data_IF_724231153206
#
_entry.id   IF_724231153206
#
_cell.length_a   1.000
_cell.length_b   1.000
_cell.length_c   1.000
_cell.angle_alpha   90.00
_cell.angle_beta   90.00
_cell.angle_gamma   90.00
#
_symmetry.space_group_name_H-M   'P 1'
#
loop_
_entity.id
_entity.type
_entity.pdbx_description
1 polymer ?
#
# COMPACT_ATOMS: atom_id res chain seq x y z
N UNK A 1 -7.33 -11.09 87.45
CA UNK A 1 -8.04 -11.41 86.67
C UNK A 1 -7.14 -10.93 85.45
N UNK A 2 -6.39 -12.06 84.76
CA UNK A 2 -5.28 -11.48 83.21
C UNK A 2 -5.88 -11.34 81.83
N UNK A 3 -5.88 -10.23 81.46
CA UNK A 3 -6.39 -10.04 80.17
C UNK A 3 -4.96 -10.47 79.53
N UNK A 4 -5.74 -11.03 78.45
CA UNK A 4 -4.62 -11.73 77.29
C UNK A 4 -4.71 -11.06 76.01
N UNK A 5 -3.26 -10.40 75.63
CA UNK A 5 -3.48 -9.77 74.11
C UNK A 5 -2.62 -8.33 74.19
N UNK A 6 -2.81 -8.11 75.69
CA UNK A 6 -2.11 -6.29 75.89
C UNK A 6 -0.72 -6.64 75.69
N UNK A 7 0.15 -7.44 76.22
CA UNK A 7 1.46 -7.62 75.57
C UNK A 7 1.49 -7.97 74.22
N UNK A 8 1.49 -8.57 73.76
CA UNK A 8 1.25 -8.59 71.89
C UNK A 8 1.28 -7.46 71.15
N UNK A 9 0.02 -7.21 71.36
CA UNK A 9 -0.31 -6.09 70.98
C UNK A 9 0.09 -4.56 71.40
N UNK A 10 0.87 -4.34 72.80
CA UNK A 10 2.00 -3.00 73.06
C UNK A 10 3.72 -3.78 72.07
N UNK A 11 3.62 -5.00 71.92
CA UNK A 11 4.63 -5.56 70.81
C UNK A 11 4.78 -5.15 69.47
N UNK A 12 3.29 -4.88 68.66
CA UNK A 12 2.98 -5.21 67.80
C UNK A 12 2.82 -3.61 67.15
N UNK A 13 2.58 -2.61 68.35
CA UNK A 13 2.82 -1.65 68.29
C UNK A 13 3.82 -0.90 68.24
N UNK A 14 4.74 -1.30 69.10
CA UNK A 14 6.32 -0.56 68.99
C UNK A 14 6.99 -1.33 67.87
N UNK A 15 7.18 -2.39 67.69
CA UNK A 15 7.90 -2.99 65.90
C UNK A 15 7.38 -2.28 65.04
N UNK A 16 5.80 -1.44 65.03
CA UNK A 16 4.90 -1.09 63.98
C UNK A 16 6.01 0.35 63.87
N UNK A 17 5.82 0.89 64.79
CA UNK A 17 6.02 2.57 65.29
C UNK A 17 7.78 2.57 64.69
N UNK A 18 8.48 1.58 65.59
CA UNK A 18 10.00 1.33 64.75
C UNK A 18 9.88 1.33 63.21
N UNK A 19 9.42 0.39 63.24
CA UNK A 19 9.58 -0.15 61.34
C UNK A 19 9.15 1.65 60.81
N UNK A 20 8.08 2.27 61.34
CA UNK A 20 7.50 3.08 60.20
C UNK A 20 8.75 4.88 60.81
N UNK A 21 9.11 4.61 61.42
CA UNK A 21 10.77 5.54 61.91
C UNK A 21 11.25 4.98 60.87
N UNK A 22 11.92 3.58 60.54
CA UNK A 22 12.85 3.52 59.77
C UNK A 22 12.67 4.09 58.46
N UNK A 23 11.27 3.99 58.27
CA UNK A 23 10.61 4.40 57.04
C UNK A 23 11.19 5.78 56.34
N UNK A 24 10.18 6.11 57.04
CA UNK A 24 10.70 7.90 57.28
C UNK A 24 12.10 8.59 57.60
N UNK A 25 12.90 7.79 58.59
CA UNK A 25 14.44 8.38 58.35
C UNK A 25 15.13 8.09 57.42
N UNK A 26 15.11 6.56 56.94
CA UNK A 26 15.42 6.03 55.59
C UNK A 26 15.19 6.23 54.40
N UNK A 27 13.90 7.06 53.84
CA UNK A 27 13.68 7.14 52.60
C UNK A 27 13.44 5.65 51.80
N UNK A 28 13.48 4.44 52.11
CA UNK A 28 13.47 3.54 51.88
C UNK A 28 11.82 2.69 52.52
N UNK A 29 11.05 1.97 51.11
CA UNK A 29 9.92 1.39 51.95
C UNK A 29 10.09 0.26 52.28
N UNK A 30 10.46 0.33 53.88
CA UNK A 30 10.90 -1.13 54.56
C UNK A 30 9.31 -2.00 54.68
N UNK A 31 8.62 -0.79 55.13
CA UNK A 31 6.94 -1.12 55.19
C UNK A 31 6.34 -1.97 54.34
N UNK A 32 6.66 -1.63 53.09
CA UNK A 32 6.08 -2.47 52.44
C UNK A 32 6.54 -4.15 52.10
N UNK A 33 7.95 -4.06 52.91
CA UNK A 33 8.83 -5.69 52.43
C UNK A 33 8.08 -6.32 53.74
N UNK A 34 8.01 -5.89 54.48
CA UNK A 34 7.68 -6.66 56.00
C UNK A 34 6.13 -6.62 56.66
N UNK A 35 5.09 -6.39 55.57
CA UNK A 35 3.66 -6.18 55.56
C UNK A 35 3.63 -7.43 55.22
N UNK A 36 4.12 -8.38 54.62
CA UNK A 36 3.48 -9.69 54.10
C UNK A 36 3.28 -11.09 54.90
N UNK A 37 4.67 -10.25 55.74
CA UNK A 37 4.63 -11.33 57.25
C UNK A 37 3.89 -10.72 57.78
N UNK A 38 2.53 -10.59 58.07
CA UNK A 38 1.32 -10.20 58.68
C UNK A 38 0.81 -11.29 59.94
N UNK A 39 0.68 -12.49 59.31
CA UNK A 39 0.11 -13.97 60.13
C UNK A 39 0.95 -14.59 60.69
N UNK A 40 2.85 -14.24 61.38
CA UNK A 40 3.43 -14.68 62.07
C UNK A 40 2.50 -13.52 63.21
N UNK A 41 2.31 -12.42 63.21
CA UNK A 41 1.44 -11.69 64.02
C UNK A 41 0.16 -12.50 64.66
N UNK A 42 -0.95 -13.09 64.05
CA UNK A 42 -1.89 -14.34 64.48
C UNK A 42 -1.13 -15.14 65.04
N UNK A 43 0.00 -16.35 64.49
CA UNK A 43 0.53 -17.36 65.13
C UNK A 43 1.05 -16.54 66.64
N UNK A 44 1.97 -15.57 66.61
CA UNK A 44 2.01 -14.88 68.29
C UNK A 44 1.04 -15.02 68.60
N UNK A 45 0.08 -14.10 68.82
CA UNK A 45 -1.14 -14.32 69.61
C UNK A 45 -1.42 -15.77 69.85
N UNK A 46 -1.75 -16.62 69.20
CA UNK A 46 -1.82 -17.75 69.32
C UNK A 46 -1.07 -18.53 70.41
N UNK A 47 0.18 -18.46 69.72
CA UNK A 47 1.10 -18.76 70.94
C UNK A 47 0.85 -18.29 72.65
N UNK A 48 0.67 -16.76 72.84
CA UNK A 48 0.11 -16.43 73.70
C UNK A 48 -0.86 -16.83 74.19
N UNK A 49 -2.02 -17.02 73.83
CA UNK A 49 -3.49 -18.25 74.29
C UNK A 49 -2.94 -19.33 74.62
N UNK A 50 -2.35 -19.36 74.23
CA UNK A 50 -1.95 -21.27 74.31
C UNK A 50 -1.51 -21.68 75.79
N UNK A 51 0.06 -20.33 75.38
CA UNK A 51 0.33 -20.18 76.95
C UNK A 51 -0.06 -19.84 78.58
N UNK A 52 -1.16 -18.97 77.77
CA UNK A 52 -2.31 -18.48 78.63
C UNK A 52 -3.11 -19.22 78.90
N UNK A 53 -3.73 -20.38 78.24
CA UNK A 53 -4.34 -21.78 78.74
C UNK A 53 -3.71 -22.27 79.59
N UNK A 54 -2.64 -23.04 79.40
CA UNK A 54 -1.32 -23.55 79.89
C UNK A 54 -1.47 -22.80 81.25
N UNK A 55 -0.49 -21.93 81.27
CA UNK A 55 -0.49 -21.41 82.68
C UNK A 55 -1.48 -21.58 83.78
N UNK A 56 -2.71 -21.17 83.41
CA UNK A 56 -4.15 -20.89 84.06
C UNK A 56 -4.00 -22.52 84.45
N UNK A 57 -4.11 -23.74 83.67
CA UNK A 57 -4.65 -24.97 84.02
C UNK A 57 -3.23 -25.65 85.16
N UNK A 58 -2.28 -24.99 85.09
CA UNK A 58 -0.95 -25.51 86.21
C UNK A 58 -1.27 -24.95 87.61
N UNK A 59 -2.23 -23.56 87.46
CA UNK A 59 -1.99 -23.05 88.87
C UNK A 59 -3.22 -23.38 89.50
N UNK A 60 -4.20 -23.94 89.65
CA UNK A 60 -5.50 -24.45 89.65
C UNK A 60 -6.49 -22.75 90.24
N UNK A 61 -6.10 -21.65 89.58
CA UNK A 61 -6.68 -20.19 89.76
C UNK A 61 -8.10 -19.83 89.11
N UNK A 62 -9.46 -20.27 89.58
CA UNK A 62 -10.41 -19.97 88.98
C UNK A 62 -10.45 -18.25 88.38
N UNK A 63 -9.94 -18.53 87.49
CA UNK A 63 -10.21 -16.93 86.30
C UNK A 63 -10.78 -16.95 85.43
N UNK A 64 -11.89 -16.25 85.15
CA UNK A 64 -12.20 -16.78 83.87
C UNK A 64 -11.66 -15.73 82.33
N UNK A 65 -11.12 -16.36 81.86
CA UNK A 65 -10.77 -15.74 80.28
C UNK A 65 -11.32 -14.97 79.48
N UNK A 66 -11.23 -13.25 79.35
CA UNK A 66 -11.78 -12.64 78.54
C UNK A 66 -10.92 -12.51 77.40
N UNK A 67 -10.91 -12.74 75.96
CA UNK A 67 -10.33 -11.75 75.05
C UNK A 67 -10.58 -10.40 74.84
N UNK A 68 -9.43 -9.26 74.76
CA UNK A 68 -9.75 -8.10 74.36
C UNK A 68 -10.28 -7.68 73.10
N UNK A 69 -11.21 -7.09 72.90
CA UNK A 69 -11.82 -6.65 71.66
C UNK A 69 -11.35 -5.66 70.44
N UNK A 70 -10.00 -5.34 71.57
CA UNK A 70 -9.58 -4.09 70.88
C UNK A 70 -8.42 -4.85 70.12
N UNK A 71 -8.18 -6.46 70.45
CA UNK A 71 -6.44 -6.63 70.13
C UNK A 71 -7.03 -7.40 68.50
N UNK A 72 -8.34 -7.62 68.02
CA UNK A 72 -9.28 -8.65 67.18
C UNK A 72 -9.64 -7.29 66.44
N UNK A 73 -10.02 -6.51 66.64
CA UNK A 73 -10.02 -5.03 65.84
C UNK A 73 -8.84 -4.57 64.79
N UNK A 74 -7.60 -4.37 65.92
CA UNK A 74 -6.43 -4.06 65.26
C UNK A 74 -6.02 -4.99 64.01
N UNK A 75 -5.89 -6.29 64.41
CA UNK A 75 -5.53 -7.61 63.80
C UNK A 75 -6.56 -7.48 62.36
N UNK A 76 -7.53 -7.10 62.47
CA UNK A 76 -8.23 -7.19 61.10
C UNK A 76 -8.03 -6.01 60.40
N UNK A 77 -7.86 -4.55 60.93
CA UNK A 77 -7.00 -3.28 60.69
C UNK A 77 -6.23 -3.70 59.29
N UNK A 78 -5.34 -4.17 60.25
CA UNK A 78 -4.27 -4.78 59.43
C UNK A 78 -3.99 -5.95 58.62
N UNK A 79 -4.54 -6.40 58.15
CA UNK A 79 -4.80 -7.45 57.20
C UNK A 79 -5.64 -6.80 56.50
N UNK A 80 -6.72 -6.20 57.07
CA UNK A 80 -7.78 -5.36 55.78
C UNK A 80 -6.72 -4.39 54.82
N UNK A 81 -5.76 -3.53 55.71
CA UNK A 81 -4.71 -3.32 54.80
C UNK A 81 -3.03 -3.04 53.86
N UNK A 82 -3.40 -4.77 54.48
CA UNK A 82 -2.46 -5.13 53.48
C UNK A 82 -2.61 -5.89 52.48
N UNK A 83 -4.10 -6.38 52.52
CA UNK A 83 -4.90 -7.33 51.25
C UNK A 83 -5.13 -6.20 50.32
N UNK A 84 -5.39 -4.97 50.67
CA UNK A 84 -5.53 -3.51 49.90
C UNK A 84 -4.24 -3.45 49.12
N UNK A 85 -3.06 -3.21 49.90
CA UNK A 85 -1.98 -2.96 49.05
C UNK A 85 -1.33 -3.85 48.06
N UNK A 86 -1.70 -5.41 48.51
CA UNK A 86 -0.94 -6.28 47.85
C UNK A 86 -2.12 -6.60 46.65
N UNK A 87 -3.63 -5.74 46.07
CA UNK A 87 -4.34 -6.05 44.81
C UNK A 87 -4.01 -4.69 44.16
N UNK A 88 -3.36 -3.47 44.68
CA UNK A 88 -3.23 -2.59 43.95
C UNK A 88 -1.77 -2.65 43.05
N UNK A 89 -0.97 -3.67 43.59
CA UNK A 89 0.16 -3.57 43.21
C UNK A 89 0.43 -4.90 41.71
N UNK A 90 -0.91 -6.11 42.43
CA UNK A 90 -0.80 -6.90 41.68
C UNK A 90 -1.63 -6.80 40.01
N UNK A 91 -2.78 -6.06 40.55
CA UNK A 91 -4.34 -5.57 39.32
C UNK A 91 -3.53 -5.02 38.58
N UNK A 92 -2.76 -3.84 38.69
CA UNK A 92 -1.82 -2.49 37.88
C UNK A 92 -1.09 -3.73 36.50
N UNK A 93 -0.61 -4.68 37.09
CA UNK A 93 0.49 -5.80 36.72
C UNK A 93 0.25 -6.08 35.95
N UNK A 94 -0.76 -7.22 36.45
CA UNK A 94 -1.82 -8.71 35.92
C UNK A 94 -2.94 -7.86 34.58
N UNK A 95 -3.37 -6.65 35.11
CA UNK A 95 -4.35 -6.08 34.04
C UNK A 95 -3.75 -5.16 32.70
N UNK A 96 -2.22 -4.59 32.59
CA UNK A 96 -1.50 -4.21 32.09
C UNK A 96 -1.28 -5.68 30.90
N UNK A 97 -0.63 -6.09 31.74
CA UNK A 97 0.13 -7.42 30.98
C UNK A 97 -1.12 -8.65 30.27
N UNK A 98 -1.83 -8.87 31.14
CA UNK A 98 -3.10 -9.48 30.22
C UNK A 98 -3.50 -8.56 29.05
N UNK A 99 -4.05 -6.94 29.20
CA UNK A 99 -4.60 -6.29 28.18
C UNK A 99 -3.43 -6.27 26.97
N UNK A 100 -2.11 -6.20 27.34
CA UNK A 100 -1.08 -5.93 26.42
C UNK A 100 -1.16 -7.45 25.45
N UNK A 101 -1.14 -8.25 26.21
CA UNK A 101 -0.77 -9.78 25.57
C UNK A 101 -2.15 -9.79 24.16
N UNK A 102 -3.04 -9.32 25.11
CA UNK A 102 -4.59 -9.64 24.26
C UNK A 102 -4.82 -8.18 23.05
N UNK A 103 -4.07 -7.07 23.42
CA UNK A 103 -3.91 -5.85 22.13
C UNK A 103 -2.86 -6.52 21.41
N UNK A 104 -1.58 -6.87 21.99
CA UNK A 104 -0.82 -7.57 20.48
C UNK A 104 -1.16 -8.87 19.80
N UNK A 105 -2.19 -9.76 20.82
CA UNK A 105 -2.55 -10.73 20.02
C UNK A 105 -3.58 -10.83 18.69
N UNK A 106 -4.35 -9.35 19.09
CA UNK A 106 -5.46 -8.39 18.41
C UNK A 106 -4.61 -7.81 16.91
N UNK A 107 -3.43 -7.58 16.87
CA UNK A 107 -2.72 -6.48 15.89
C UNK A 107 -1.33 -7.46 15.17
N UNK A 108 -1.94 -6.70 14.13
CA UNK A 108 -1.17 -7.38 12.92
C UNK A 108 0.12 -6.70 12.59
N UNK A 109 1.62 -7.47 12.65
CA UNK A 109 2.76 -7.38 12.52
C UNK A 109 3.36 -7.47 11.66
N UNK A 110 4.64 -6.63 11.40
CA UNK A 110 5.76 -6.91 9.94
C UNK A 110 7.12 -7.87 10.67
N UNK A 111 7.41 -8.33 10.12
CA UNK A 111 8.77 -8.97 10.41
C UNK A 111 9.53 -8.93 8.96
N UNK A 112 11.09 -7.80 9.40
CA UNK A 112 11.43 -7.75 8.40
C UNK A 112 12.31 -9.02 8.43
N UNK A 113 12.68 -10.05 7.36
CA UNK A 113 13.78 -10.87 6.68
C UNK A 113 14.81 -10.57 6.62
N UNK A 114 16.30 -11.62 7.12
CA UNK A 114 17.41 -10.99 6.85
C UNK A 114 17.22 -11.06 5.44
N UNK A 115 17.96 -9.76 5.05
CA UNK A 115 18.53 -9.20 3.54
C UNK A 115 19.48 -10.68 2.85
N UNK A 116 18.73 -10.83 1.58
CA UNK A 116 19.59 -11.79 0.31
C UNK A 116 20.68 -10.84 -0.38
N UNK A 117 22.06 -11.46 -0.54
CA UNK A 117 22.20 -10.62 -1.68
C UNK A 117 23.11 -11.73 -2.63
N UNK A 118 23.21 -11.34 -4.36
CA UNK A 118 23.39 -12.47 -5.18
C UNK A 118 24.34 -11.66 -5.79
N UNK A 119 25.48 -12.13 -6.69
CA UNK A 119 26.63 -11.81 -7.59
C UNK A 119 26.01 -11.80 -8.95
N UNK A 120 26.16 -10.39 -9.71
CA UNK A 120 25.24 -10.49 -10.90
C UNK A 120 25.81 -10.65 -12.31
N UNK A 121 27.15 -11.27 -12.33
CA UNK A 121 28.26 -11.39 -13.12
C UNK A 121 27.39 -12.70 -14.00
N UNK A 122 27.12 -13.56 -14.03
CA UNK A 122 26.36 -14.64 -14.83
C UNK A 122 24.59 -14.60 -15.12
N UNK A 123 24.00 -13.41 -14.14
CA UNK A 123 22.75 -13.26 -14.22
C UNK A 123 22.65 -12.32 -15.45
N UNK A 124 21.69 -12.96 -16.25
CA UNK A 124 21.02 -12.08 -17.55
C UNK A 124 19.74 -11.89 -17.48
N UNK A 125 18.59 -12.66 -16.58
CA UNK A 125 17.60 -12.11 -15.92
C UNK A 125 17.30 -12.14 -14.50
N UNK A 126 16.52 -11.46 -14.32
CA UNK A 126 15.85 -11.70 -12.85
C UNK A 126 14.21 -11.56 -13.34
N UNK A 127 13.62 -12.72 -12.62
CA UNK A 127 12.08 -13.26 -12.44
C UNK A 127 11.94 -12.98 -10.86
N UNK A 128 11.06 -12.32 -10.68
CA UNK A 128 10.02 -12.25 -9.59
C UNK A 128 9.05 -12.45 -9.44
N UNK A 129 8.45 -13.62 -8.64
CA UNK A 129 7.05 -14.52 -8.87
C UNK A 129 6.22 -14.22 -7.25
N UNK A 130 5.58 -13.15 -6.99
CA UNK A 130 5.01 -12.95 -5.14
C UNK A 130 3.14 -13.23 -5.67
N UNK A 131 2.50 -13.90 -5.11
CA UNK A 131 1.23 -13.98 -5.03
C UNK A 131 0.89 -12.45 -4.43
N UNK A 132 1.22 -12.40 -3.37
CA UNK A 132 0.69 -11.09 -2.05
C UNK A 132 1.82 -9.97 -2.39
N UNK A 133 1.59 -9.14 -1.86
CA UNK A 133 2.31 -7.69 -0.96
C UNK A 133 2.85 -7.08 -2.22
N UNK A 134 3.32 -5.81 -2.30
CA UNK A 134 4.02 -4.62 -2.76
C UNK A 134 5.40 -5.38 -3.24
N UNK A 135 5.85 -4.67 -4.57
CA UNK A 135 7.33 -5.12 -4.91
C UNK A 135 7.58 -3.95 -5.25
N UNK A 136 8.79 -3.75 -4.79
CA UNK A 136 9.48 -2.46 -5.14
C UNK A 136 11.14 -2.99 -5.29
N UNK A 137 11.61 -2.33 -6.58
CA UNK A 137 12.44 -2.27 -7.32
C UNK A 137 12.82 -0.99 -7.88
N UNK A 138 14.25 -0.93 -7.11
CA UNK A 138 14.98 0.07 -7.52
C UNK A 138 16.72 0.12 -8.07
N UNK A 139 17.20 0.98 -8.06
CA UNK A 139 18.49 0.93 -8.72
C UNK A 139 19.35 0.78 -7.48
N UNK A 140 20.56 0.17 -7.52
CA UNK A 140 21.69 -0.33 -6.35
C UNK A 140 22.62 0.43 -7.02
N UNK A 141 23.73 0.84 -5.53
CA UNK A 141 24.77 1.31 -5.99
C UNK A 141 25.75 0.48 -5.51
N UNK A 142 25.41 -0.66 -5.08
CA UNK A 142 25.91 -2.04 -4.18
C UNK A 142 27.01 -3.15 -5.94
N UNK A 143 27.50 -3.45 -5.80
CA UNK A 143 27.85 -4.66 -6.92
C UNK A 143 27.12 -5.62 -6.90
N UNK A 144 26.14 -6.12 -5.49
CA UNK A 144 25.24 -7.22 -5.65
C UNK A 144 23.65 -6.91 -5.64
N UNK A 145 23.33 -7.91 -6.31
CA UNK A 145 21.73 -7.72 -6.29
C UNK A 145 21.35 -8.09 -4.54
N UNK A 146 19.91 -7.06 -4.17
CA UNK A 146 19.92 -7.06 -2.68
C UNK A 146 18.69 -7.50 -2.87
N UNK A 147 18.04 -8.35 -1.83
CA UNK A 147 16.87 -8.62 -2.07
C UNK A 147 16.68 -8.53 -0.56
N UNK A 148 15.45 -7.81 0.04
CA UNK A 148 14.92 -7.23 1.34
C UNK A 148 13.27 -7.83 1.50
N UNK A 149 12.83 -8.78 2.10
CA UNK A 149 11.63 -9.07 2.01
C UNK A 149 10.95 -8.88 3.63
N UNK A 150 9.75 -8.44 3.63
CA UNK A 150 9.27 -8.29 4.94
C UNK A 150 7.73 -8.90 5.08
N UNK A 151 7.69 -9.78 6.20
CA UNK A 151 6.40 -10.30 5.66
C UNK A 151 5.71 -9.80 7.03
N UNK A 152 3.92 -9.54 6.41
CA UNK A 152 2.95 -9.62 7.59
C UNK A 152 2.17 -10.40 7.93
N UNK A 153 2.16 -10.70 9.05
CA UNK A 153 1.55 -11.89 9.87
C UNK A 153 0.55 -11.42 10.64
N UNK A 154 -1.05 -12.00 10.96
CA UNK A 154 -1.95 -11.41 11.42
C UNK A 154 -1.98 -12.24 13.18
N UNK A 155 -2.17 -11.48 14.20
CA UNK A 155 -2.66 -12.45 15.34
C UNK A 155 -1.90 -12.92 15.76
N UNK A 156 -0.43 -12.52 15.62
CA UNK A 156 0.25 -13.03 16.80
C UNK A 156 1.38 -12.39 17.40
N UNK A 157 1.79 -12.63 18.40
CA UNK A 157 2.96 -12.46 19.22
C UNK A 157 4.36 -11.88 19.00
N UNK A 158 5.39 -11.32 19.22
CA UNK A 158 6.31 -10.91 18.48
C UNK A 158 7.40 -12.56 17.96
N UNK A 159 7.24 -13.37 19.29
CA UNK A 159 8.21 -14.46 18.83
C UNK A 159 7.54 -15.62 17.82
N UNK A 160 6.10 -15.31 18.03
CA UNK A 160 5.18 -16.23 16.90
C UNK A 160 5.36 -16.05 15.42
N UNK A 161 5.03 -14.69 15.71
CA UNK A 161 5.43 -13.80 14.33
C UNK A 161 6.84 -13.95 13.72
N UNK A 162 7.63 -13.85 14.57
CA UNK A 162 9.39 -14.25 13.43
C UNK A 162 8.96 -15.79 13.09
N UNK A 163 8.88 -16.18 14.04
CA UNK A 163 8.58 -18.08 13.99
C UNK A 163 7.89 -18.45 12.37
N UNK A 164 6.76 -17.71 12.67
CA UNK A 164 5.92 -17.74 11.46
C UNK A 164 6.44 -16.91 9.96
N UNK A 165 6.85 -15.67 10.27
CA UNK A 165 7.32 -15.24 9.05
C UNK A 165 8.41 -15.94 8.33
N UNK A 166 9.61 -16.69 8.98
CA UNK A 166 10.20 -17.94 8.37
C UNK A 166 9.61 -18.41 7.58
N UNK A 167 8.45 -18.85 7.62
CA UNK A 167 7.55 -19.52 6.26
C UNK A 167 7.41 -18.26 5.10
N UNK A 168 7.12 -17.66 5.38
CA UNK A 168 6.79 -16.29 4.05
C UNK A 168 8.12 -16.20 3.27
N UNK A 169 9.93 -16.86 3.80
CA UNK A 169 11.01 -16.55 2.93
C UNK A 169 10.62 -17.19 1.46
N UNK A 170 11.45 -15.68 0.72
CA UNK A 170 11.39 -16.57 -0.84
C UNK A 170 11.93 -17.91 -0.88
N UNK A 171 11.35 -18.25 -2.24
CA UNK A 171 12.70 -19.24 -2.80
C UNK A 171 13.26 -19.20 -3.86
N UNK A 172 14.58 -19.40 -3.72
CA UNK A 172 15.84 -18.34 -4.80
C UNK A 172 16.35 -19.33 -5.90
N UNK A 173 16.30 -19.68 -6.97
CA UNK A 173 16.83 -20.49 -8.03
C UNK A 173 18.20 -19.60 -8.64
N UNK A 174 19.15 -19.75 -8.61
CA UNK A 174 20.25 -19.40 -9.15
C UNK A 174 20.66 -19.79 -10.48
N UNK A 175 21.42 -19.39 -11.39
CA UNK A 175 21.72 -19.80 -12.69
C UNK A 175 21.72 -18.64 -14.05
N UNK A 176 21.24 -18.89 -14.91
CA UNK A 176 21.30 -17.69 -16.00
C UNK A 176 20.33 -16.55 -15.88
N UNK A 177 19.25 -17.45 -15.12
CA UNK A 177 18.52 -16.65 -14.94
C UNK A 177 18.39 -16.89 -12.84
N UNK A 178 18.08 -15.68 -12.76
CA UNK A 178 17.49 -15.28 -10.86
C UNK A 178 16.21 -15.07 -10.64
N UNK A 179 16.09 -16.37 -10.08
CA UNK A 179 14.33 -16.16 -10.00
C UNK A 179 14.26 -16.33 -8.79
N UNK A 180 13.38 -15.29 -8.02
CA UNK A 180 13.17 -15.41 -6.71
C UNK A 180 11.44 -15.39 -6.64
N UNK A 181 10.93 -16.84 -6.26
CA UNK A 181 9.77 -17.12 -5.71
C UNK A 181 8.77 -16.74 -4.49
N UNK A 182 7.83 -16.03 -4.20
CA UNK A 182 7.14 -16.04 -2.81
C UNK A 182 6.46 -17.45 -3.05
N UNK A 183 6.34 -17.98 -2.15
CA UNK A 183 5.97 -19.34 -1.93
C UNK A 183 4.24 -19.49 -2.04
N UNK A 184 3.74 -20.16 -3.05
CA UNK A 184 2.32 -19.83 -3.36
C UNK A 184 1.45 -20.47 -2.31
N UNK A 185 2.21 -21.79 -1.64
CA UNK A 185 1.50 -22.65 -0.73
C UNK A 185 1.24 -22.14 0.98
N UNK A 186 0.86 -21.16 0.60
CA UNK A 186 0.73 -19.98 1.82
C UNK A 186 -0.84 -20.52 2.11
N UNK A 187 -1.21 -22.01 2.99
CA UNK A 187 -1.78 -22.35 3.18
C UNK A 187 -3.00 -21.42 3.85
N UNK A 188 -4.71 -21.51 3.38
CA UNK A 188 -5.75 -20.86 4.27
C UNK A 188 -5.84 -21.08 5.60
N UNK A 189 -4.75 -21.46 6.69
CA UNK A 189 -4.67 -21.79 7.46
C UNK A 189 -3.44 -20.60 7.98
N UNK A 190 -2.39 -20.30 7.13
CA UNK A 190 -1.23 -19.32 7.38
C UNK A 190 -1.97 -18.18 7.73
N UNK A 191 -1.08 -17.56 8.80
CA UNK A 191 -1.04 -16.16 9.42
C UNK A 191 -0.46 -15.04 8.44
N UNK A 192 -0.28 -15.64 7.31
CA UNK A 192 0.87 -14.93 6.73
C UNK A 192 -0.43 -14.23 5.72
N UNK A 193 -0.32 -12.52 5.66
CA UNK A 193 -1.11 -11.80 4.85
C UNK A 193 -0.38 -11.34 3.69
N UNK A 194 0.73 -11.33 3.58
CA UNK A 194 1.30 -10.85 2.95
C UNK A 194 2.81 -10.61 2.54
N UNK A 195 3.75 -10.17 1.75
CA UNK A 195 5.01 -10.83 1.56
C UNK A 195 5.66 -9.75 0.60
N UNK A 196 5.92 -8.54 1.16
CA UNK A 196 6.41 -7.58 0.73
C UNK A 196 7.86 -7.51 0.03
N UNK A 197 8.30 -7.41 -1.03
CA UNK A 197 9.97 -7.21 -1.66
C UNK A 197 10.14 -6.08 -2.32
N UNK A 198 11.71 -5.87 -1.55
CA UNK A 198 12.25 -4.78 -2.23
C UNK A 198 13.75 -5.07 -2.47
N UNK A 199 13.78 -4.86 -4.33
CA UNK A 199 14.83 -5.39 -4.86
C UNK A 199 15.66 -4.02 -5.29
N UNK A 200 16.55 -4.41 -4.93
CA UNK A 200 17.76 -3.33 -5.44
C UNK A 200 19.07 -4.26 -6.36
N UNK A 201 18.83 -3.24 -7.58
CA UNK A 201 19.60 -3.91 -8.61
C UNK A 201 20.65 -3.14 -9.36
N UNK A 202 21.89 -3.51 -9.39
CA UNK A 202 23.03 -2.83 -9.85
C UNK A 202 23.14 -2.50 -11.29
N UNK A 203 23.33 -3.71 -12.29
CA UNK A 203 23.60 -3.82 -13.34
C UNK A 203 22.32 -3.73 -14.52
N UNK A 204 22.90 -3.42 -15.39
CA UNK A 204 21.86 -3.53 -16.52
C UNK A 204 21.52 -5.05 -16.85
N UNK A 205 20.31 -5.37 -16.63
CA UNK A 205 19.81 -7.01 -16.86
C UNK A 205 18.41 -6.73 -16.80
N UNK A 206 17.49 -8.00 -17.63
CA UNK A 206 16.09 -8.04 -17.80
C UNK A 206 15.48 -8.40 -17.03
N UNK A 207 14.93 -7.52 -16.62
CA UNK A 207 13.68 -7.19 -15.44
C UNK A 207 12.41 -8.13 -15.57
N UNK A 208 11.51 -9.33 -15.23
CA UNK A 208 10.43 -9.70 -15.27
C UNK A 208 9.86 -9.86 -13.77
N UNK A 209 8.58 -9.08 -13.43
CA UNK A 209 7.87 -9.10 -12.33
C UNK A 209 6.29 -9.87 -12.64
N UNK A 210 6.12 -10.90 -12.21
CA UNK A 210 4.83 -11.68 -12.34
C UNK A 210 4.23 -11.77 -10.67
N UNK A 211 2.84 -10.86 -10.75
CA UNK A 211 2.26 -10.79 -9.36
C UNK A 211 0.62 -11.24 -9.74
N UNK A 212 0.36 -11.94 -8.88
CA UNK A 212 -1.80 -11.83 -8.92
C UNK A 212 -2.02 -10.63 -8.19
N UNK A 213 -1.96 -9.98 -6.71
CA UNK A 213 -2.58 -9.04 -6.09
C UNK A 213 -1.04 -7.80 -5.12
N UNK A 214 -0.52 -6.75 -5.48
CA UNK A 214 0.05 -6.08 -4.91
C UNK A 214 0.51 -4.91 -6.07
N UNK A 215 1.08 -3.98 -5.28
CA UNK A 215 0.98 -2.64 -6.03
C UNK A 215 3.04 -3.05 -6.60
N UNK A 216 3.01 -3.14 -7.81
CA UNK A 216 4.41 -2.66 -8.35
C UNK A 216 5.12 -1.53 -8.83
N UNK A 217 5.97 -1.28 -8.10
CA UNK A 217 6.79 -0.28 -8.15
C UNK A 217 8.39 -0.52 -8.92
N UNK A 218 8.25 0.03 -10.00
CA UNK A 218 9.72 -0.08 -10.78
C UNK A 218 10.43 1.25 -10.62
N UNK A 219 11.60 1.59 -10.30
CA UNK A 219 12.39 2.99 -10.50
C UNK A 219 14.21 2.69 -10.88
N UNK A 220 14.58 3.61 -12.35
CA UNK A 220 15.32 3.37 -12.15
C UNK A 220 15.91 2.37 -13.04
N UNK A 221 15.26 1.25 -13.60
CA UNK A 221 16.01 0.30 -14.18
C UNK A 221 16.78 0.35 -15.49
N UNK A 222 17.87 0.01 -16.07
CA UNK A 222 18.72 0.26 -16.86
C UNK A 222 18.36 -0.93 -18.24
N UNK A 223 17.77 -2.19 -17.85
CA UNK A 223 17.59 -3.15 -18.83
C UNK A 223 15.99 -3.41 -19.28
N UNK A 224 15.57 -4.11 -20.14
CA UNK A 224 14.56 -4.26 -20.51
C UNK A 224 13.24 -4.92 -19.21
N UNK A 225 12.06 -4.32 -19.09
CA UNK A 225 11.25 -4.80 -18.24
C UNK A 225 9.90 -5.45 -18.45
N UNK A 226 9.65 -6.27 -18.05
CA UNK A 226 8.27 -6.94 -18.25
C UNK A 226 8.12 -6.47 -16.71
N UNK A 227 6.15 -6.52 -16.70
CA UNK A 227 5.51 -6.63 -15.67
C UNK A 227 4.32 -7.60 -16.01
N UNK A 228 3.77 -7.86 -15.41
CA UNK A 228 2.19 -8.66 -15.33
C UNK A 228 1.59 -8.67 -14.39
N UNK A 229 0.22 -8.27 -13.63
CA UNK A 229 -0.19 -7.99 -12.79
C UNK A 229 -1.59 -8.11 -13.21
N UNK A 230 -2.58 -8.71 -12.01
CA UNK A 230 -3.98 -9.37 -12.17
C UNK A 230 -4.61 -7.95 -11.32
N UNK A 231 -4.31 -7.31 -10.27
CA UNK A 231 -4.70 -6.39 -9.36
C UNK A 231 -3.96 -5.76 -8.74
N UNK A 232 -3.72 -4.54 -8.92
CA UNK A 232 -2.93 -3.35 -8.14
C UNK A 232 -2.12 -2.26 -8.90
N UNK A 233 -2.15 -0.96 -7.98
CA UNK A 233 -1.41 -0.27 -8.82
C UNK A 233 0.07 -0.42 -9.36
N UNK A 234 0.12 -0.49 -10.62
CA UNK A 234 1.69 -0.48 -11.66
C UNK A 234 2.45 1.28 -11.47
N UNK A 235 3.25 1.34 -10.93
CA UNK A 235 3.92 2.24 -11.55
C UNK A 235 5.73 2.26 -11.07
N UNK A 236 5.90 2.73 -13.07
CA UNK A 236 7.15 2.57 -13.57
C UNK A 236 7.56 3.54 -14.01
N UNK A 237 9.04 3.95 -13.65
CA UNK A 237 9.60 5.38 -13.73
C UNK A 237 11.25 5.41 -14.03
N UNK A 238 11.69 6.09 -15.14
CA UNK A 238 12.93 5.78 -15.31
C UNK A 238 13.62 5.09 -15.86
N UNK A 239 12.59 3.91 -16.62
CA UNK A 239 13.17 3.20 -17.57
C UNK A 239 13.51 3.14 -18.94
N UNK A 240 15.36 2.25 -18.87
CA UNK A 240 15.88 2.82 -19.95
C UNK A 240 16.26 1.69 -21.19
N UNK A 241 15.41 0.50 -20.87
CA UNK A 241 15.06 -0.04 -21.65
C UNK A 241 13.57 0.06 -22.06
N UNK A 242 13.07 -1.30 -22.92
CA UNK A 242 12.16 -1.98 -23.44
C UNK A 242 10.67 -1.85 -22.12
N UNK A 243 9.90 -1.56 -22.06
CA UNK A 243 8.86 -1.80 -20.87
C UNK A 243 7.88 -2.82 -21.22
N UNK A 244 6.92 -3.14 -20.88
CA UNK A 244 5.91 -4.39 -21.16
C UNK A 244 5.29 -4.58 -20.37
N UNK A 245 4.02 -4.00 -20.00
CA UNK A 245 3.18 -4.06 -18.83
C UNK A 245 1.85 -4.61 -19.02
N UNK A 246 1.41 -5.60 -18.41
CA UNK A 246 0.28 -6.19 -18.65
C UNK A 246 -0.44 -6.21 -17.30
N UNK A 247 -1.83 -5.66 -17.15
CA UNK A 247 -2.38 -5.58 -16.20
C UNK A 247 -4.17 -6.04 -16.22
N UNK A 248 -4.96 -6.73 -15.54
CA UNK A 248 -6.03 -6.91 -15.82
C UNK A 248 -7.51 -5.37 -14.86
N UNK A 249 -6.93 -5.63 -13.75
CA UNK A 249 -7.94 -4.12 -13.36
C UNK A 249 -6.64 -3.51 -12.13
N UNK A 250 -6.61 -2.10 -12.65
CA UNK A 250 -5.43 -1.69 -11.79
C UNK A 250 -5.26 -0.20 -12.70
N UNK A 251 -4.51 0.61 -12.29
CA UNK A 251 -4.06 2.03 -12.73
C UNK A 251 -2.51 1.69 -12.71
N UNK A 252 -2.38 2.03 -14.18
CA UNK A 252 -1.01 1.98 -14.35
C UNK A 252 -0.12 3.42 -14.77
N UNK A 253 0.89 3.99 -14.61
CA UNK A 253 1.54 5.09 -14.09
C UNK A 253 3.07 4.94 -15.12
N UNK A 254 3.02 5.10 -16.36
CA UNK A 254 4.72 4.95 -16.77
C UNK A 254 5.03 5.99 -17.18
N UNK A 255 6.34 6.26 -16.73
CA UNK A 255 6.83 7.68 -17.07
C UNK A 255 8.48 7.56 -17.02
N UNK A 256 8.99 8.39 -18.13
CA UNK A 256 10.28 8.65 -18.80
C UNK A 256 11.05 7.30 -19.07
N UNK A 257 10.67 6.96 -20.16
CA UNK A 257 11.00 5.38 -20.52
C UNK A 257 11.69 5.73 -22.07
N UNK A 258 12.71 5.64 -21.62
CA UNK A 258 13.86 5.62 -23.08
C UNK A 258 13.50 4.44 -24.53
N UNK A 259 13.03 3.42 -23.76
CA UNK A 259 12.61 2.39 -24.90
C UNK A 259 11.45 2.42 -25.42
N UNK A 260 11.08 1.62 -25.69
CA UNK A 260 9.57 1.23 -26.57
C UNK A 260 8.78 0.53 -25.48
N UNK A 261 7.77 1.14 -24.86
CA UNK A 261 6.74 0.79 -24.61
C UNK A 261 4.88 0.13 -24.99
N UNK A 262 5.13 -0.97 -24.18
CA UNK A 262 4.03 -1.64 -24.41
C UNK A 262 3.33 -1.83 -23.44
N UNK A 263 1.47 -1.40 -23.39
CA UNK A 263 0.71 -1.63 -22.44
C UNK A 263 -0.19 -2.10 -22.41
N UNK A 264 -1.03 -3.38 -21.81
CA UNK A 264 -2.16 -3.73 -21.94
C UNK A 264 -2.68 -3.98 -20.51
N UNK A 265 -4.23 -3.59 -20.89
CA UNK A 265 -4.99 -3.63 -19.38
C UNK A 265 -6.73 -4.06 -19.96
N UNK A 266 -7.12 -4.62 -18.72
CA UNK A 266 -8.91 -5.00 -19.32
C UNK A 266 -9.51 -3.77 -18.98
N UNK A 267 -9.31 -2.84 -17.32
CA UNK A 267 -10.10 -2.02 -16.91
C UNK A 267 -8.96 -1.22 -15.72
N UNK A 268 -8.99 0.19 -16.10
CA UNK A 268 -8.54 1.35 -14.79
C UNK A 268 -7.83 2.01 -15.24
N UNK A 269 -7.10 3.07 -15.77
CA UNK A 269 -6.67 3.94 -15.63
C UNK A 269 -5.28 4.14 -15.96
N UNK A 270 -4.67 4.11 -17.46
CA UNK A 270 -3.52 3.97 -17.70
C UNK A 270 -2.92 5.30 -18.39
N UNK A 271 -1.87 5.86 -17.37
CA UNK A 271 -1.00 7.55 -17.42
C UNK A 271 -0.21 7.00 -18.33
N UNK A 272 0.42 7.95 -19.38
CA UNK A 272 1.64 7.16 -19.90
C UNK A 272 2.45 8.66 -20.13
N UNK A 273 3.68 9.31 -19.46
CA UNK A 273 4.47 10.46 -19.63
C UNK A 273 5.90 10.33 -19.83
N UNK A 274 5.96 11.18 -21.17
CA UNK A 274 7.96 11.10 -21.53
C UNK A 274 8.41 9.68 -22.16
N UNK A 275 8.06 9.07 -23.44
CA UNK A 275 8.17 7.82 -24.00
C UNK A 275 8.93 8.47 -24.97
N UNK A 276 10.54 8.02 -24.91
CA UNK A 276 11.29 8.31 -26.20
C UNK A 276 11.09 7.47 -27.82
N UNK A 277 10.67 5.89 -26.95
CA UNK A 277 10.61 4.85 -27.96
C UNK A 277 9.28 5.41 -28.52
N UNK A 278 8.84 4.29 -29.07
CA UNK A 278 7.09 4.21 -30.14
C UNK A 278 6.38 3.38 -28.53
N UNK A 279 4.73 4.14 -28.48
CA UNK A 279 3.93 3.19 -27.75
C UNK A 279 3.26 3.17 -28.09
N UNK A 280 2.72 1.53 -27.49
CA UNK A 280 1.09 0.79 -27.91
C UNK A 280 0.31 0.50 -26.56
N UNK A 281 -1.05 0.97 -26.60
CA UNK A 281 -1.63 1.24 -25.72
C UNK A 281 -3.25 0.23 -25.88
N UNK A 282 -3.24 -0.65 -25.22
CA UNK A 282 -4.57 -1.05 -24.96
C UNK A 282 -5.68 -1.03 -23.91
N UNK A 283 -6.51 -0.39 -23.82
CA UNK A 283 -7.18 -0.38 -22.23
C UNK A 283 -8.89 -1.13 -22.99
N UNK A 284 -9.44 -2.30 -22.16
CA UNK A 284 -10.80 -2.50 -22.32
C UNK A 284 -12.07 -1.32 -22.03
N UNK A 285 -11.91 -0.89 -20.52
CA UNK A 285 -12.44 0.04 -20.33
C UNK A 285 -11.89 0.49 -18.99
N UNK A 286 -12.08 2.05 -19.19
CA UNK A 286 -11.26 3.31 -18.31
C UNK A 286 -10.64 4.81 -19.46
N UNK A 287 -10.01 4.91 -18.63
CA UNK A 287 -9.27 6.16 -19.51
C UNK A 287 -7.62 6.26 -19.87
N UNK A 288 -7.31 6.60 -21.02
CA UNK A 288 -6.26 6.45 -21.34
C UNK A 288 -5.54 8.12 -21.46
N UNK A 289 -4.55 8.00 -20.58
CA UNK A 289 -3.74 9.72 -20.69
C UNK A 289 -2.39 9.22 -21.84
N UNK A 290 -2.16 9.93 -22.41
CA UNK A 290 -0.71 9.59 -23.48
C UNK A 290 -0.10 11.29 -23.46
N UNK A 291 1.16 11.60 -22.76
CA UNK A 291 1.72 12.73 -23.06
C UNK A 291 3.24 12.60 -23.60
N UNK A 292 3.66 13.40 -24.09
CA UNK A 292 5.07 13.67 -24.10
C UNK A 292 5.55 12.38 -25.29
N UNK A 293 5.24 11.94 -26.33
CA UNK A 293 5.85 10.58 -27.49
C UNK A 293 6.75 11.52 -28.11
N UNK A 294 7.68 10.60 -28.29
CA UNK A 294 9.02 10.92 -29.12
C UNK A 294 8.49 10.46 -30.96
N UNK A 295 8.30 8.97 -30.55
CA UNK A 295 8.04 8.66 -31.85
C UNK A 295 6.58 8.12 -32.03
N UNK A 296 5.74 6.89 -32.93
CA UNK A 296 4.44 7.10 -32.52
C UNK A 296 3.73 6.19 -31.47
N UNK A 297 2.24 6.53 -31.69
CA UNK A 297 1.51 6.22 -30.65
C UNK A 297 0.56 5.65 -31.34
N UNK A 298 0.17 3.97 -30.38
CA UNK A 298 -0.81 3.39 -31.30
C UNK A 298 -1.90 3.31 -30.15
N UNK A 299 -3.01 3.68 -29.99
CA UNK A 299 -4.21 3.75 -28.74
C UNK A 299 -5.21 2.72 -29.67
N UNK A 300 -5.92 1.55 -28.67
CA UNK A 300 -6.73 0.88 -29.23
C UNK A 300 -7.70 0.92 -27.89
N UNK A 301 -8.62 1.97 -27.50
CA UNK A 301 -9.89 1.75 -26.56
C UNK A 301 -11.24 0.81 -26.63
N UNK A 302 -11.51 -0.14 -25.83
CA UNK A 302 -13.00 -0.49 -26.01
C UNK A 302 -14.01 0.69 -25.45
N UNK A 303 -14.02 0.74 -23.77
CA UNK A 303 -15.06 1.87 -23.58
C UNK A 303 -14.43 2.85 -22.55
N UNK A 304 -14.49 4.08 -23.03
CA UNK A 304 -13.57 5.25 -21.66
C UNK A 304 -13.14 6.50 -22.57
N UNK A 305 -12.59 6.63 -22.32
CA UNK A 305 -11.67 7.92 -22.59
C UNK A 305 -9.87 8.23 -23.22
N UNK A 306 -10.49 8.60 -24.14
CA UNK A 306 -8.58 9.06 -24.69
C UNK A 306 -8.46 10.08 -24.77
N UNK A 307 -7.12 10.71 -24.16
CA UNK A 307 -6.32 11.97 -23.56
C UNK A 307 -5.13 12.06 -24.67
N UNK A 308 -4.48 12.68 -26.11
CA UNK A 308 -3.63 12.53 -26.32
C UNK A 308 -2.75 14.05 -26.08
N UNK A 309 -1.78 14.30 -26.00
CA UNK A 309 -1.06 15.78 -26.03
C UNK A 309 0.62 14.88 -26.51
N UNK A 310 1.10 16.41 -27.14
CA UNK A 310 2.52 16.38 -27.27
C UNK A 310 2.94 15.35 -27.69
N UNK A 311 2.61 14.79 -28.88
CA UNK A 311 3.06 13.98 -29.74
C UNK A 311 4.11 13.86 -31.25
N UNK A 312 5.80 13.41 -31.39
CA UNK A 312 6.56 13.99 -32.48
C UNK A 312 6.03 12.95 -33.28
N UNK A 313 5.58 11.65 -33.09
CA UNK A 313 5.50 11.15 -34.62
C UNK A 313 4.07 10.74 -34.74
N UNK A 314 3.65 9.72 -35.22
CA UNK A 314 2.18 9.34 -35.91
C UNK A 314 1.52 8.86 -34.71
N UNK A 315 0.20 9.01 -35.05
CA UNK A 315 -0.52 8.69 -33.80
C UNK A 315 -2.08 8.11 -34.64
N UNK A 316 -2.08 6.82 -34.15
CA UNK A 316 -3.71 5.87 -34.26
C UNK A 316 -4.36 5.52 -33.19
N UNK A 317 -5.22 5.92 -32.85
CA UNK A 317 -6.24 5.49 -32.13
C UNK A 317 -7.39 5.54 -32.23
N UNK A 318 -7.98 4.38 -31.68
CA UNK A 318 -9.55 3.84 -31.98
C UNK A 318 -9.94 3.77 -30.63
N UNK A 319 -11.07 3.82 -30.73
CA UNK A 319 -12.46 3.63 -29.45
C UNK A 319 -13.86 3.15 -29.82
N UNK A 320 -14.13 1.98 -29.72
CA UNK A 320 -15.46 1.80 -29.87
C UNK A 320 -16.56 2.80 -29.16
N UNK A 321 -16.36 3.19 -27.68
CA UNK A 321 -17.51 4.10 -26.83
C UNK A 321 -16.71 5.12 -26.25
N UNK A 322 -16.76 5.92 -26.85
CA UNK A 322 -15.86 7.54 -26.18
C UNK A 322 -15.28 8.55 -26.69
N UNK A 323 -15.16 9.78 -25.97
CA UNK A 323 -14.48 10.69 -26.70
C UNK A 323 -13.37 10.09 -26.96
N UNK A 324 -12.67 11.14 -28.20
CA UNK A 324 -10.94 11.48 -28.10
C UNK A 324 -10.71 12.35 -28.17
N UNK A 325 -10.22 13.08 -27.36
CA UNK A 325 -9.18 14.47 -27.45
C UNK A 325 -7.57 14.26 -28.05
N UNK A 326 -6.87 14.95 -28.91
CA UNK A 326 -5.86 14.82 -29.22
C UNK A 326 -5.45 16.68 -29.58
N UNK A 327 -4.28 16.79 -28.78
CA UNK A 327 -3.30 17.95 -28.97
C UNK A 327 -2.20 17.89 -29.13
N UNK A 328 -1.15 19.04 -29.92
CA UNK A 328 -0.26 19.20 -30.21
C UNK A 328 0.75 17.85 -30.78
N UNK A 329 -0.19 17.23 -31.91
CA UNK A 329 0.90 16.55 -32.58
C UNK A 329 1.42 16.84 -34.01
N UNK A 330 2.48 16.16 -34.01
CA UNK A 330 3.88 16.89 -35.15
C UNK A 330 3.57 16.07 -36.41
N UNK A 331 2.89 15.05 -36.77
CA UNK A 331 2.94 14.23 -37.87
C UNK A 331 1.30 13.86 -38.44
N UNK A 332 1.14 12.50 -38.82
CA UNK A 332 0.14 11.72 -39.74
C UNK A 332 -0.91 11.55 -38.04
N UNK A 333 -2.34 11.69 -38.05
CA UNK A 333 -3.24 11.57 -37.46
C UNK A 333 -4.18 10.44 -37.94
N UNK A 334 -4.29 9.52 -37.25
CA UNK A 334 -5.45 8.79 -37.79
C UNK A 334 -6.80 8.37 -36.45
N UNK A 335 -7.49 8.75 -36.43
CA UNK A 335 -8.69 9.10 -35.06
C UNK A 335 -9.65 8.34 -35.65
N UNK A 336 -10.15 7.23 -34.77
CA UNK A 336 -11.31 6.54 -35.11
C UNK A 336 -12.51 6.46 -33.44
N UNK A 337 -13.98 6.68 -33.52
CA UNK A 337 -14.60 6.86 -32.73
C UNK A 337 -15.74 6.10 -32.81
N UNK A 338 -16.21 5.06 -32.58
CA UNK A 338 -17.44 4.40 -32.53
C UNK A 338 -18.74 5.26 -32.05
N UNK A 339 -18.90 5.89 -31.03
CA UNK A 339 -19.46 6.87 -30.16
C UNK A 339 -19.03 7.54 -29.35
N UNK A 340 -19.16 9.12 -29.06
CA UNK A 340 -18.72 10.09 -28.47
C UNK A 340 -17.63 11.55 -29.87
N UNK A 341 -17.49 12.69 -29.39
CA UNK A 341 -16.88 12.87 -30.53
C UNK A 341 -15.59 12.65 -30.19
N UNK A 342 -14.43 13.58 -31.62
CA UNK A 342 -13.50 13.72 -31.99
C UNK A 342 -13.26 15.10 -31.59
N UNK A 343 -12.28 15.42 -30.79
CA UNK A 343 -11.51 17.24 -30.39
C UNK A 343 -10.22 17.31 -30.65
N UNK A 344 -9.69 17.64 -31.89
CA UNK A 344 -8.61 18.18 -32.48
C UNK A 344 -8.14 19.45 -31.78
N UNK A 345 -6.63 19.53 -31.62
CA UNK A 345 -6.31 21.16 -31.33
C UNK A 345 -4.84 20.90 -31.86
N UNK A 346 -4.03 21.17 -32.38
CA UNK A 346 -3.00 21.07 -33.09
C UNK A 346 -2.18 21.79 -34.74
N UNK A 347 -1.28 22.01 -34.63
CA UNK A 347 -0.70 21.88 -35.78
C UNK A 347 -0.88 21.06 -37.29
N UNK A 348 -1.00 21.19 -38.16
CA UNK A 348 -1.30 19.64 -39.69
C UNK A 348 0.05 20.01 -39.88
N UNK A 349 1.19 18.32 -39.68
CA UNK A 349 2.53 18.42 -39.99
C UNK A 349 2.11 17.16 -41.15
N UNK A 350 1.32 16.79 -41.05
CA UNK A 350 0.75 14.98 -41.68
C UNK A 350 -0.24 14.76 -42.42
N UNK A 351 -0.93 14.50 -43.06
CA UNK A 351 -1.94 13.42 -43.52
C UNK A 351 -2.97 13.19 -41.99
N UNK A 352 -4.12 13.83 -42.36
CA UNK A 352 -4.89 13.70 -41.45
C UNK A 352 -6.38 12.60 -41.74
N UNK A 353 -7.01 11.57 -41.01
CA UNK A 353 -8.32 10.88 -41.27
C UNK A 353 -8.91 10.53 -40.13
N UNK A 354 -9.68 11.25 -39.49
CA UNK A 354 -10.42 11.48 -38.45
C UNK A 354 -11.95 10.89 -39.06
N UNK A 355 -12.63 9.97 -38.31
CA UNK A 355 -13.86 9.00 -38.39
C UNK A 355 -14.26 8.97 -37.35
N UNK A 356 -15.64 9.15 -36.80
CA UNK A 356 -16.56 9.45 -36.15
C UNK A 356 -17.79 8.90 -36.50
N UNK A 357 -18.62 7.41 -36.19
CA UNK A 357 -19.96 6.94 -36.08
C UNK A 357 -21.02 7.84 -35.42
N UNK A 358 -20.95 8.19 -34.25
CA UNK A 358 -21.71 9.35 -33.74
C UNK A 358 -21.11 10.35 -33.18
N UNK A 359 -21.11 11.26 -33.01
CA UNK A 359 -20.24 12.05 -32.06
C UNK A 359 -19.95 13.30 -32.96
N UNK A 360 -19.65 14.69 -32.70
CA UNK A 360 -19.30 15.81 -32.83
C UNK A 360 -17.63 16.01 -33.18
N UNK A 361 -17.35 16.09 -34.59
CA UNK A 361 -16.08 16.01 -34.71
C UNK A 361 -15.15 17.55 -34.84
N UNK A 362 -14.84 18.35 -33.75
CA UNK A 362 -14.27 19.52 -33.44
C UNK A 362 -12.56 19.94 -33.72
N UNK A 363 -12.40 20.43 -34.90
CA UNK A 363 -10.61 21.20 -35.01
C UNK A 363 -10.89 21.98 -34.75
N UNK A 364 -9.41 22.56 -34.33
CA UNK A 364 -8.75 23.38 -34.25
C UNK A 364 -7.29 23.82 -34.65
N UNK A 365 -7.15 24.49 -35.61
CA UNK A 365 -5.97 24.21 -36.48
C UNK A 365 -5.13 25.97 -36.64
N UNK A 366 -4.17 26.64 -36.67
CA UNK A 366 -3.27 27.78 -37.06
C UNK A 366 -3.76 28.35 -38.05
N UNK A 367 -4.09 29.58 -38.28
CA UNK A 367 -4.79 30.45 -39.64
C UNK A 367 -4.20 30.25 -40.67
N UNK A 368 -2.61 30.08 -40.50
CA UNK A 368 -1.35 29.44 -41.51
C UNK A 368 -1.29 28.28 -41.90
N UNK A 369 -2.04 27.62 -41.50
CA UNK A 369 -2.41 25.30 -42.21
C UNK A 369 -2.14 25.89 -43.96
N UNK A 370 -1.37 24.74 -43.94
CA UNK A 370 -1.68 24.37 -45.61
C UNK A 370 -2.48 23.24 -45.55
N UNK A 371 -3.98 23.02 -45.44
CA UNK A 371 -4.60 21.66 -46.10
C UNK A 371 -5.70 21.52 -46.72
N UNK A 372 -5.59 20.70 -47.58
CA UNK A 372 -6.51 20.13 -48.05
C UNK A 372 -7.78 19.47 -47.36
N UNK A 373 -8.99 20.19 -46.83
CA UNK A 373 -10.30 19.80 -46.18
C UNK A 373 -11.05 19.09 -47.08
N UNK A 374 -11.20 18.00 -46.48
CA UNK A 374 -12.59 16.85 -47.19
C UNK A 374 -13.54 16.87 -45.56
N UNK A 375 -14.57 17.54 -45.39
CA UNK A 375 -15.40 17.15 -44.82
C UNK A 375 -16.72 15.78 -44.99
N UNK A 376 -17.34 14.92 -44.70
CA UNK A 376 -18.52 14.48 -45.04
C UNK A 376 -19.29 13.92 -43.26
N UNK A 377 -20.63 14.70 -43.76
CA UNK A 377 -21.49 14.21 -42.50
C UNK A 377 -22.59 13.74 -43.17
N UNK A 378 -23.07 12.41 -42.92
CA UNK A 378 -24.38 11.97 -43.36
C UNK A 378 -25.64 12.51 -42.96
N UNK A 379 -25.33 12.78 -41.81
CA UNK A 379 -26.18 13.54 -41.05
C UNK A 379 -25.59 14.90 -39.66
N UNK A 380 -26.01 16.21 -40.00
CA UNK A 380 -25.32 16.61 -39.47
C UNK A 380 -24.45 18.01 -40.41
N UNK A 381 -24.35 19.15 -40.04
CA UNK A 381 -23.38 20.20 -40.49
C UNK A 381 -21.92 19.81 -40.73
N UNK A 382 -21.53 20.51 -41.98
CA UNK A 382 -19.93 20.42 -41.65
C UNK A 382 -19.38 21.63 -42.19
N UNK A 383 -18.46 22.26 -41.35
CA UNK A 383 -18.40 23.74 -41.36
C UNK A 383 -16.68 23.17 -41.63
N UNK A 384 -16.74 23.69 -42.88
CA UNK A 384 -14.79 23.80 -43.22
C UNK A 384 -14.50 25.43 -42.81
N UNK A 385 -13.19 25.74 -43.47
CA UNK A 385 -12.33 26.60 -43.03
C UNK A 385 -13.16 28.25 -43.28
N UNK A 386 -13.86 28.36 -44.32
CA UNK A 386 -14.35 29.29 -45.19
C UNK A 386 -15.93 28.84 -45.59
N UNK A 387 -16.30 27.59 -45.71
CA UNK A 387 -17.97 27.34 -46.51
C UNK A 387 -18.52 26.46 -45.22
N UNK A 388 -19.65 26.38 -45.29
CA UNK A 388 -20.18 25.70 -44.84
C UNK A 388 -21.73 25.31 -45.70
N UNK A 389 -21.72 23.60 -45.46
CA UNK A 389 -23.25 23.02 -46.02
C UNK A 389 -23.93 22.43 -44.87
N UNK A 390 -24.76 22.25 -44.87
CA UNK A 390 -26.05 21.76 -44.12
C UNK A 390 -27.56 21.08 -44.91
N UNK A 391 -27.54 19.73 -45.54
CA UNK A 391 -28.55 20.06 -46.26
C UNK A 391 -29.07 18.60 -45.52
N UNK A 392 -30.21 18.37 -45.86
CA UNK A 392 -31.77 16.78 -45.68
C UNK A 392 -30.68 15.70 -45.70
N UNK A 393 -29.91 15.36 -46.99
CA UNK A 393 -29.56 14.31 -47.63
C UNK A 393 -27.87 14.00 -47.30
N UNK A 394 -27.49 15.04 -46.59
CA UNK A 394 -25.88 14.87 -46.13
C UNK A 394 -25.46 15.77 -46.39
N UNK A 395 -24.13 16.33 -45.69
CA UNK A 395 -23.44 17.51 -45.92
C UNK A 395 -21.88 17.07 -46.07
N UNK A 396 -21.36 17.78 -47.55
CA UNK A 396 -20.11 18.07 -47.80
C UNK A 396 -19.20 18.94 -48.18
N UNK A 397 -18.23 19.41 -47.61
CA UNK A 397 -17.26 20.43 -48.05
C UNK A 397 -16.05 20.15 -48.06
N UNK A 398 -15.88 20.51 -49.60
CA UNK A 398 -14.17 20.77 -49.62
C UNK A 398 -13.70 21.95 -49.92
N UNK A 399 -12.69 22.12 -49.51
CA UNK A 399 -11.90 23.25 -49.40
C UNK A 399 -10.34 23.16 -49.60
N UNK A 400 -9.81 24.14 -50.00
CA UNK A 400 -8.11 23.72 -50.14
C UNK A 400 -7.94 25.47 -48.96
N UNK A 401 -6.68 25.46 -47.90
CA UNK A 401 -6.70 26.42 -47.16
C UNK A 401 -4.78 26.94 -47.34
N UNK A 402 -4.36 27.27 -48.08
CA UNK A 402 -3.17 28.00 -48.52
C UNK A 402 -2.54 26.89 -49.76
N UNK A 403 -1.48 26.51 -49.74
CA UNK A 403 -0.92 25.53 -50.70
C UNK A 403 -1.26 24.19 -50.94
N UNK A 404 -2.42 23.57 -49.62
CA UNK A 404 -3.17 22.13 -49.62
C UNK A 404 -1.99 21.49 -49.23
N UNK A 405 -0.67 21.23 -48.85
CA UNK A 405 0.16 20.58 -48.29
C UNK A 405 -0.75 18.89 -47.93
N UNK A 406 -1.42 19.20 -47.06
CA UNK A 406 -1.62 18.09 -45.82
C UNK A 406 -3.22 17.60 -46.12
N UNK A 407 -3.65 16.45 -46.39
CA UNK A 407 -4.98 16.32 -46.90
C UNK A 407 -5.60 16.03 -45.21
N UNK A 408 -6.80 16.97 -44.95
CA UNK A 408 -7.25 16.76 -43.53
C UNK A 408 -8.65 16.16 -44.06
N UNK A 409 -8.79 14.48 -44.02
CA UNK A 409 -10.34 13.80 -44.56
C UNK A 409 -10.80 13.65 -43.41
N UNK A 410 -12.38 14.29 -42.84
CA UNK A 410 -13.11 13.95 -41.83
C UNK A 410 -14.48 13.06 -42.47
N UNK A 411 -15.04 12.46 -41.32
CA UNK A 411 -16.07 11.89 -41.74
C UNK A 411 -16.92 11.65 -40.68
N UNK A 412 -17.93 11.38 -40.32
CA UNK A 412 -18.92 11.62 -39.34
C UNK A 412 -20.61 10.72 -39.97
N UNK A 413 -21.28 9.26 -39.39
CA UNK A 413 -22.26 9.68 -39.67
C UNK A 413 -23.64 10.02 -39.50
N UNK A 414 -23.76 10.43 -37.82
CA UNK A 414 -24.62 11.27 -36.99
C UNK A 414 -23.48 12.15 -36.32
N UNK A 415 -23.22 13.59 -36.25
CA UNK A 415 -22.29 14.55 -36.12
C UNK A 415 -22.11 15.99 -36.73
N UNK A 416 -22.29 16.57 -36.35
CA UNK A 416 -21.63 17.94 -37.00
C UNK A 416 -20.41 17.49 -37.31
N UNK A 417 -19.18 18.76 -38.17
CA UNK A 417 -17.94 18.54 -38.40
C UNK A 417 -17.87 20.03 -38.58
N UNK A 418 -16.88 20.57 -37.15
CA UNK A 418 -16.72 21.76 -37.66
C UNK A 418 -15.16 22.23 -37.45
N UNK A 419 -14.50 23.19 -37.93
CA UNK A 419 -12.85 23.45 -38.33
C UNK A 419 -13.05 24.66 -37.86
N UNK A 420 -12.26 24.77 -36.96
CA UNK A 420 -11.97 26.60 -36.78
C UNK A 420 -10.84 27.27 -37.09
N UNK A 421 -10.15 27.46 -37.84
CA UNK A 421 -8.69 28.11 -38.35
C UNK A 421 -8.24 29.29 -37.16
N UNK A 422 -7.95 29.25 -36.16
CA UNK A 422 -8.04 30.17 -34.89
C UNK A 422 -6.85 29.35 -33.77
N UNK A 423 -6.40 28.46 -34.04
CA UNK A 423 -5.41 28.29 -32.98
C UNK A 423 -4.37 29.12 -32.28
#
# INVERSE_FOLDING_TARGET
MRKVGTLTSALTLLVLGIILLVDQVAHKPVLSQVLPFWPLIILGLGIELLWSLYSVKKQKVNEEIRIDARSIALLCLVGIFSITLISQQSMQGFVQTSLGSVRDALSDKTVDLPEASFDPKDIQRLEVFSRTGTIKVNKSNSSSIVVKTKVHVRNLNSQQANEEAKNGMPRVTTGSTLRIEVDPSLNATSKITGVDLEILIPVKLALQILTHTGNVTVQDHAGDLVVSTELGRVEVERIKGKAIIADDNGEIVARNIEGDLEVKTKAGTLEVDQVKGKAILENTFGQIRASHIDESLRIFCKNGRIQIDSVQGDVEARIENGPIQAANVKKGLTLSSGTGGITVESEVGGPWMLNSSRGMVSLRIPAGSHIEFAGESNRGLVKGPTKSDSTAEGSKVTEKMGKGTYPVLVRTDDGAITLNANL
#
